data_IF_415992796153
#
_entry.id   IF_415992796153
#
_cell.length_a   1.000
_cell.length_b   1.000
_cell.length_c   1.000
_cell.angle_alpha   90.00
_cell.angle_beta   90.00
_cell.angle_gamma   90.00
#
_symmetry.space_group_name_H-M   'P 1'
#
loop_
_entity.id
_entity.type
_entity.pdbx_description
1 polymer ?
#
# COMPACT_ATOMS: atom_id res chain seq x y z
N UNK A 1 17.43 -2.89 7.66
CA UNK A 1 16.44 -2.01 7.12
C UNK A 1 15.97 -1.35 8.14
N UNK A 2 15.50 0.13 7.72
CA UNK A 2 14.60 0.91 8.90
C UNK A 2 13.32 1.65 8.62
N UNK A 3 12.15 1.32 9.77
CA UNK A 3 11.09 2.30 8.85
C UNK A 3 11.12 3.82 9.48
N UNK A 4 10.83 4.50 8.51
CA UNK A 4 10.32 5.95 9.34
C UNK A 4 9.59 6.56 8.71
N UNK A 5 8.85 7.74 9.34
CA UNK A 5 7.99 8.73 8.58
C UNK A 5 8.81 9.28 7.51
N UNK A 6 7.43 9.03 6.28
CA UNK A 6 7.28 10.20 5.11
C UNK A 6 8.18 11.45 5.57
N UNK A 7 8.67 12.14 4.54
CA UNK A 7 9.21 13.14 4.42
C UNK A 7 9.20 13.49 2.89
N UNK A 8 8.72 14.85 2.61
CA UNK A 8 8.97 15.74 1.15
C UNK A 8 9.82 14.82 -0.19
N UNK A 9 10.94 15.27 0.63
CA UNK A 9 12.06 14.40 -0.18
C UNK A 9 12.05 13.36 -0.44
N UNK A 10 11.38 12.36 -0.10
CA UNK A 10 11.22 11.16 -0.34
C UNK A 10 10.05 10.70 -1.58
N UNK A 11 9.52 11.76 -2.02
CA UNK A 11 8.28 11.74 -3.16
C UNK A 11 9.00 11.42 -4.67
N UNK A 12 10.20 11.99 -4.17
CA UNK A 12 11.14 11.46 -6.11
C UNK A 12 10.90 9.43 -5.87
N UNK A 13 11.55 9.44 -4.70
CA UNK A 13 12.05 8.02 -4.47
C UNK A 13 10.75 6.87 -4.47
N UNK A 14 9.78 7.40 -3.67
CA UNK A 14 8.49 6.80 -3.99
C UNK A 14 7.46 6.60 -5.31
N UNK A 15 7.55 7.67 -6.28
CA UNK A 15 7.09 7.40 -7.39
C UNK A 15 7.68 6.73 -8.25
N UNK A 16 8.98 7.22 -8.41
CA UNK A 16 9.83 5.76 -9.52
C UNK A 16 9.80 4.19 -8.83
N UNK A 17 9.71 4.32 -7.36
CA UNK A 17 9.48 2.70 -6.88
C UNK A 17 8.06 2.51 -7.61
N UNK A 18 7.20 3.12 -7.17
CA UNK A 18 5.46 2.93 -7.54
C UNK A 18 5.48 2.26 -8.86
N UNK A 19 6.19 3.50 -10.10
CA UNK A 19 6.25 2.99 -11.54
C UNK A 19 6.54 1.84 -11.55
N UNK A 20 8.11 1.45 -11.28
CA UNK A 20 9.20 0.45 -11.39
C UNK A 20 8.64 -1.09 -11.20
N UNK A 21 7.66 -1.07 -9.60
CA UNK A 21 7.07 -2.19 -8.99
C UNK A 21 5.84 -2.52 -9.64
N UNK A 22 4.71 -1.76 -9.85
CA UNK A 22 3.30 -1.99 -10.84
C UNK A 22 4.06 -2.64 -11.86
N UNK A 23 4.87 -1.82 -12.69
CA UNK A 23 5.08 -2.35 -14.17
C UNK A 23 5.91 -3.82 -14.32
N UNK A 24 6.82 -4.04 -12.82
CA UNK A 24 7.60 -5.18 -12.90
C UNK A 24 7.06 -6.37 -12.03
N UNK A 25 6.30 -6.08 -10.96
CA UNK A 25 5.44 -6.87 -9.97
C UNK A 25 4.40 -7.24 -10.64
N UNK A 26 3.49 -6.56 -11.07
CA UNK A 26 1.87 -6.84 -11.22
C UNK A 26 2.12 -6.98 -12.91
N UNK A 27 2.77 -7.03 -13.33
CA UNK A 27 2.35 -7.31 -14.90
C UNK A 27 1.97 -9.07 -15.62
N UNK A 28 2.10 -10.09 -13.88
CA UNK A 28 1.83 -11.00 -14.01
C UNK A 28 0.23 -11.00 -14.02
N UNK A 29 -0.45 -10.25 -13.65
CA UNK A 29 -2.02 -10.08 -13.26
C UNK A 29 -2.77 -9.15 -13.62
N UNK A 30 -1.85 -8.35 -14.09
CA UNK A 30 -2.50 -7.02 -15.06
C UNK A 30 -1.90 -7.08 -16.58
N UNK A 31 -2.55 -6.39 -17.42
CA UNK A 31 -2.23 -6.10 -18.71
C UNK A 31 -1.20 -5.18 -19.37
N UNK A 32 -0.67 -4.81 -19.92
CA UNK A 32 0.03 -3.68 -20.19
C UNK A 32 -0.90 -2.26 -20.07
N UNK A 33 -1.41 -2.40 -20.95
CA UNK A 33 -2.70 -1.09 -20.89
C UNK A 33 -2.80 -0.81 -19.63
N UNK A 34 -3.58 -1.89 -18.65
CA UNK A 34 -3.93 -1.44 -17.49
C UNK A 34 -2.73 -1.05 -16.30
N UNK A 35 -1.51 -1.71 -17.00
CA UNK A 35 -0.47 -1.30 -16.20
C UNK A 35 0.01 0.11 -16.25
N UNK A 36 -0.56 0.52 -17.71
CA UNK A 36 -0.09 1.93 -17.93
C UNK A 36 -0.87 2.93 -17.41
N UNK A 37 -2.11 2.74 -17.49
CA UNK A 37 -3.16 3.34 -16.74
C UNK A 37 -3.41 3.30 -15.11
N UNK A 38 -2.62 2.56 -14.21
CA UNK A 38 -2.33 2.38 -13.01
C UNK A 38 -1.26 3.44 -12.60
N UNK A 39 -0.07 2.92 -13.28
CA UNK A 39 0.88 3.74 -13.04
C UNK A 39 1.73 4.61 -14.34
N UNK A 40 1.16 5.37 -14.26
CA UNK A 40 1.46 6.40 -15.83
C UNK A 40 3.13 6.89 -16.05
N UNK A 41 3.59 7.07 -16.81
CA UNK A 41 5.12 7.68 -16.88
C UNK A 41 5.15 8.53 -15.94
N UNK A 42 3.94 9.55 -16.50
CA UNK A 42 4.43 10.75 -15.65
C UNK A 42 2.60 10.94 -14.98
N UNK A 43 3.21 10.89 -13.47
CA UNK A 43 2.06 10.89 -12.17
C UNK A 43 2.18 12.08 -11.89
N UNK A 44 0.82 12.83 -11.69
CA UNK A 44 0.45 13.59 -11.04
C UNK A 44 1.04 13.96 -9.31
N UNK A 45 2.45 14.87 -9.42
CA UNK A 45 3.31 14.85 -8.62
C UNK A 45 1.89 15.60 -7.35
N UNK A 46 1.59 17.13 -7.68
CA UNK A 46 1.22 17.52 -6.51
C UNK A 46 -0.22 16.40 -5.85
N UNK A 47 -0.62 15.61 -6.41
CA UNK A 47 -2.06 14.58 -6.06
C UNK A 47 -1.02 13.79 -5.47
N UNK A 48 -0.06 13.41 -5.66
CA UNK A 48 0.75 12.17 -5.11
C UNK A 48 1.34 12.93 -3.52
N UNK A 49 1.92 14.10 -3.51
CA UNK A 49 2.39 14.97 -2.69
C UNK A 49 1.47 15.26 -1.60
N UNK A 50 0.08 15.81 -2.21
CA UNK A 50 -0.77 15.92 -1.01
C UNK A 50 -1.51 14.81 -0.19
N UNK A 51 -1.41 13.84 -1.09
CA UNK A 51 -1.98 12.48 -0.11
C UNK A 51 -1.06 12.19 0.30
N UNK A 52 -0.14 11.89 0.24
CA UNK A 52 1.43 11.15 0.97
C UNK A 52 1.19 12.21 2.48
N UNK A 53 1.26 13.16 2.44
CA UNK A 53 1.34 14.61 3.31
C UNK A 53 -0.16 14.28 4.43
N UNK A 54 -1.11 14.14 4.16
CA UNK A 54 -2.19 13.68 4.55
C UNK A 54 -2.31 12.56 5.14
N UNK A 55 -2.18 11.61 4.61
CA UNK A 55 -1.44 10.37 4.93
C UNK A 55 -0.82 10.16 6.22
N UNK A 56 -1.06 9.00 7.56
CA UNK A 56 0.16 8.45 8.26
C UNK A 56 0.85 7.30 7.23
N UNK A 57 1.77 8.06 6.68
CA UNK A 57 2.60 7.43 5.51
C UNK A 57 4.27 7.21 6.29
N UNK A 58 4.40 5.67 6.08
CA UNK A 58 6.01 5.26 6.26
C UNK A 58 6.49 4.57 5.06
N UNK A 59 8.10 4.87 4.89
CA UNK A 59 8.99 4.33 4.34
C UNK A 59 9.61 3.52 5.21
N UNK A 60 10.33 2.45 4.29
CA UNK A 60 11.52 1.58 4.73
C UNK A 60 12.69 2.10 3.68
N UNK A 61 13.41 1.98 4.63
CA UNK A 61 14.86 2.61 3.62
C UNK A 61 15.82 1.07 4.28
N UNK A 62 16.28 0.89 3.29
CA UNK A 62 17.34 -0.65 3.27
C UNK A 62 18.72 -0.17 2.34
N UNK A 63 20.54 0.20 3.54
CA UNK A 63 21.34 0.31 2.57
C UNK A 63 21.35 2.00 1.88
N UNK A 64 20.42 2.85 2.39
CA UNK A 64 20.46 4.37 2.48
C UNK A 64 19.09 4.33 0.80
N UNK A 65 18.63 3.31 0.62
CA UNK A 65 17.62 3.03 -0.42
C UNK A 65 15.76 2.83 0.16
N UNK A 66 14.99 3.57 -0.74
CA UNK A 66 13.83 4.02 -0.25
C UNK A 66 13.49 2.16 -0.58
N UNK A 67 13.32 1.75 0.02
CA UNK A 67 12.83 -0.04 -0.12
C UNK A 67 11.37 -0.15 -0.12
N UNK A 68 10.56 0.72 0.25
CA UNK A 68 9.03 0.37 0.21
C UNK A 68 8.16 1.55 0.74
N UNK A 69 6.91 1.59 0.95
CA UNK A 69 6.65 2.64 1.29
C UNK A 69 5.01 2.08 1.61
N UNK A 70 4.23 2.96 2.76
CA UNK A 70 2.59 2.26 2.97
C UNK A 70 2.06 3.29 3.85
N UNK A 71 1.02 4.03 3.51
CA UNK A 71 0.13 5.12 3.91
C UNK A 71 -1.39 4.42 4.13
N UNK A 72 -1.61 5.28 5.45
CA UNK A 72 -3.06 5.06 6.07
C UNK A 72 -3.87 6.12 5.81
N UNK A 73 -5.01 6.38 5.57
CA UNK A 73 -5.88 7.25 5.96
C UNK A 73 -6.78 7.28 7.31
N UNK A 74 -6.79 8.48 7.91
CA UNK A 74 -7.18 8.64 9.08
C UNK A 74 -8.64 8.02 9.85
N UNK A 75 -9.21 7.78 8.64
CA UNK A 75 -10.66 6.77 8.82
C UNK A 75 -10.32 4.68 8.79
N UNK A 76 -9.22 4.58 8.63
CA UNK A 76 -8.87 3.59 8.46
C UNK A 76 -8.70 3.03 7.44
N UNK A 77 -8.19 3.44 5.92
CA UNK A 77 -8.38 2.88 4.37
C UNK A 77 -6.70 2.93 4.39
N UNK A 78 -6.23 1.84 4.26
CA UNK A 78 -5.02 1.23 4.02
C UNK A 78 -4.99 1.60 2.42
N UNK A 79 -4.29 2.32 2.17
CA UNK A 79 -4.17 3.04 0.73
C UNK A 79 -3.22 2.45 0.01
N UNK A 80 -1.96 2.32 0.03
CA UNK A 80 -0.79 1.98 -0.58
C UNK A 80 0.02 1.11 0.12
N UNK A 81 0.44 -0.09 -0.40
CA UNK A 81 1.54 -1.16 0.13
C UNK A 81 2.33 -1.38 -1.05
N UNK A 82 3.81 -0.74 -1.69
CA UNK A 82 4.60 -1.26 -2.02
C UNK A 82 5.79 -1.45 -1.81
N UNK A 83 6.65 -2.33 -2.37
CA UNK A 83 8.10 -2.80 -1.69
C UNK A 83 8.30 -2.68 -3.54
N UNK A 84 9.97 -2.00 -3.51
CA UNK A 84 10.62 -2.36 -4.24
C UNK A 84 10.74 -3.32 -4.84
N UNK A 85 11.04 -3.45 -6.20
CA UNK A 85 11.11 -4.77 -7.01
C UNK A 85 12.75 -5.75 -6.95
N UNK A 86 13.31 -4.89 -6.44
CA UNK A 86 14.65 -5.45 -6.23
C UNK A 86 15.17 -5.91 -4.91
N UNK A 87 13.67 -5.79 -3.60
CA UNK A 87 13.65 -5.90 -2.42
C UNK A 87 12.61 -6.98 -1.92
N UNK A 88 12.31 -7.74 -2.92
CA UNK A 88 11.22 -8.09 -2.87
C UNK A 88 11.33 -9.36 -1.83
N UNK A 89 10.60 -10.36 -1.11
CA UNK A 89 10.39 -11.34 -0.60
C UNK A 89 11.59 -11.60 0.83
N UNK A 90 11.31 -10.02 1.09
CA UNK A 90 12.32 -9.67 2.38
C UNK A 90 11.65 -9.31 3.53
N UNK A 91 10.43 -9.30 3.98
CA UNK A 91 9.79 -9.11 4.93
C UNK A 91 9.48 -7.60 5.13
N UNK A 92 9.66 -7.06 4.18
CA UNK A 92 9.43 -5.75 3.73
C UNK A 92 7.61 -5.34 3.79
N UNK A 93 7.45 -6.07 2.92
CA UNK A 93 6.01 -5.41 3.25
C UNK A 93 5.29 -6.19 4.34
N UNK A 94 5.19 -7.21 5.20
CA UNK A 94 5.06 -7.30 6.45
C UNK A 94 5.64 -6.29 7.35
N UNK A 95 6.92 -6.09 7.73
CA UNK A 95 7.10 -4.70 8.72
C UNK A 95 5.96 -2.86 8.19
N UNK A 96 5.86 -3.04 7.34
CA UNK A 96 5.12 -2.04 7.03
C UNK A 96 3.79 -2.19 7.04
N UNK A 97 3.21 -2.99 6.58
CA UNK A 97 1.80 -3.04 6.93
C UNK A 97 1.70 -3.70 8.57
N UNK A 98 2.40 -3.93 9.55
CA UNK A 98 2.88 -4.29 10.97
C UNK A 98 2.50 -2.65 11.21
N UNK A 99 3.19 -1.57 10.75
CA UNK A 99 3.69 -0.22 11.33
C UNK A 99 2.08 0.15 11.16
N UNK A 100 1.63 -0.27 9.69
CA UNK A 100 0.00 0.35 9.45
C UNK A 100 -0.99 0.13 10.65
N UNK A 101 -0.72 -1.37 10.77
CA UNK A 101 -1.69 -1.77 11.94
C UNK A 101 -1.46 -1.29 13.38
N UNK A 102 -0.54 -1.15 13.62
CA UNK A 102 0.18 -0.25 14.71
C UNK A 102 -0.49 0.78 14.97
N UNK A 103 -0.31 2.01 13.24
CA UNK A 103 -0.68 3.23 14.03
C UNK A 103 -2.00 3.38 13.90
N UNK A 104 -3.17 2.27 12.94
CA UNK A 104 -4.83 2.25 13.75
C UNK A 104 -5.17 1.93 15.00
N UNK A 105 -4.12 0.92 15.68
CA UNK A 105 -4.49 0.89 17.32
C UNK A 105 -4.34 1.97 17.70
N UNK A 106 -3.09 2.75 17.58
CA UNK A 106 -2.95 3.93 18.05
C UNK A 106 -3.85 5.19 18.43
N UNK A 107 -4.73 5.18 17.38
CA UNK A 107 -5.62 5.61 16.80
C UNK A 107 -7.29 5.29 16.72
N UNK A 108 -6.85 4.63 17.78
CA UNK A 108 -8.13 3.62 18.50
C UNK A 108 -9.69 2.86 17.30
N UNK A 109 -8.96 2.74 16.18
CA UNK A 109 -9.72 1.94 15.19
C UNK A 109 -9.91 0.42 15.16
N UNK A 110 -11.55 0.51 15.06
CA UNK A 110 -12.02 -0.85 15.08
C UNK A 110 -11.50 -1.65 14.01
N UNK A 111 -10.69 -1.12 13.11
CA UNK A 111 -10.84 -2.22 11.77
C UNK A 111 -9.87 -1.22 10.87
N UNK A 112 -9.37 -2.13 9.77
CA UNK A 112 -8.49 -1.39 8.61
C UNK A 112 -9.31 -2.17 7.62
N UNK A 113 -9.06 -1.43 6.13
CA UNK A 113 -9.77 -1.39 5.19
C UNK A 113 -8.51 -1.11 3.95
N UNK A 114 -8.77 -2.14 3.07
CA UNK A 114 -7.91 -1.97 1.67
C UNK A 114 -8.70 -2.20 0.57
N UNK A 115 -8.36 -1.80 -0.66
CA UNK A 115 -8.77 -2.24 -1.73
C UNK A 115 -7.67 -2.74 -2.31
N UNK A 116 -7.35 -4.26 -2.38
CA UNK A 116 -6.18 -5.17 -2.76
C UNK A 116 -6.19 -5.78 -4.47
N UNK A 117 -5.21 -5.35 -4.85
CA UNK A 117 -4.94 -6.10 -6.13
C UNK A 117 -4.89 -7.00 -6.15
N UNK A 118 -5.24 -8.02 -7.32
CA UNK A 118 -4.89 -9.32 -7.34
C UNK A 118 -3.79 -10.20 -6.82
N UNK A 119 -2.36 -9.21 -7.33
CA UNK A 119 -1.50 -9.35 -6.74
C UNK A 119 -1.39 -9.78 -5.19
N UNK A 120 -1.83 -8.54 -4.60
CA UNK A 120 -1.39 -8.20 -3.27
C UNK A 120 -2.48 -9.19 -2.31
N UNK A 121 -3.76 -9.47 -3.28
CA UNK A 121 -4.66 -10.41 -2.16
C UNK A 121 -3.99 -11.27 -1.52
N UNK A 122 -3.22 -11.96 -1.72
CA UNK A 122 -2.45 -13.45 -0.67
C UNK A 122 -1.95 -13.27 0.11
N UNK A 123 -1.47 -11.88 -0.28
CA UNK A 123 -0.39 -11.53 1.33
C UNK A 123 -1.42 -10.67 2.33
N UNK A 124 -2.90 -9.85 1.70
CA UNK A 124 -3.66 -9.34 2.74
C UNK A 124 -4.59 -10.76 3.51
N UNK A 125 -4.58 -11.39 2.99
CA UNK A 125 -5.31 -13.10 2.93
C UNK A 125 -4.49 -13.66 4.40
N UNK A 126 -3.29 -13.87 4.34
CA UNK A 126 -2.39 -14.32 5.23
C UNK A 126 -2.24 -13.46 6.16
N UNK A 127 -2.53 -12.41 6.16
CA UNK A 127 -2.21 -11.49 7.71
C UNK A 127 -3.72 -11.35 8.39
N UNK A 128 -4.45 -11.91 7.79
CA UNK A 128 -6.24 -12.09 8.52
C UNK A 128 -7.35 -10.96 7.97
N UNK A 129 -7.20 -10.70 6.68
CA UNK A 129 -7.69 -9.30 5.97
C UNK A 129 -8.82 -10.57 5.08
N UNK A 130 -9.69 -10.08 5.25
CA UNK A 130 -11.07 -11.26 4.42
C UNK A 130 -11.66 -10.30 3.37
N UNK A 131 -12.14 -11.20 2.22
CA UNK A 131 -12.93 -10.08 1.37
C UNK A 131 -13.84 -9.91 1.43
N UNK A 132 -14.32 -8.44 1.81
CA UNK A 132 -15.60 -8.12 1.63
C UNK A 132 -16.41 -8.39 0.23
N UNK A 133 -15.49 -7.30 -0.53
CA UNK A 133 -16.22 -7.47 -1.84
C UNK A 133 -15.47 -7.32 -3.03
N UNK A 134 -15.78 -8.47 -4.33
CA UNK A 134 -14.58 -7.89 -5.49
C UNK A 134 -15.67 -7.06 -6.06
N UNK A 135 -14.67 -6.36 -6.93
CA UNK A 135 -15.37 -5.16 -7.86
C UNK A 135 -14.41 -4.88 -8.98
N UNK A 136 -14.76 -4.44 -10.22
CA UNK A 136 -14.30 -3.94 -11.31
C UNK A 136 -14.82 -2.03 -10.98
N UNK A 137 -13.41 -1.67 -11.30
CA UNK A 137 -13.21 -0.30 -11.13
C UNK A 137 -12.73 0.24 -12.22
N UNK A 138 -13.27 1.36 -13.09
CA UNK A 138 -12.52 2.09 -14.05
C UNK A 138 -11.66 3.11 -13.71
N UNK A 139 -10.13 3.31 -13.93
CA UNK A 139 -9.14 4.10 -13.77
C UNK A 139 -9.01 4.02 -15.26
N UNK A 140 -8.58 5.62 -15.54
CA UNK A 140 -8.01 5.77 -16.89
C UNK A 140 -8.24 5.04 -18.15
N UNK A 141 -9.49 4.96 -18.17
CA UNK A 141 -9.92 4.26 -19.45
C UNK A 141 -9.80 2.53 -19.68
N UNK A 142 -9.32 2.10 -18.60
CA UNK A 142 -9.09 0.53 -18.15
C UNK A 142 -9.89 0.13 -16.55
N UNK A 143 -10.39 -0.91 -17.32
CA UNK A 143 -11.35 -1.70 -15.83
C UNK A 143 -10.52 -2.39 -14.63
N UNK A 144 -10.03 -2.25 -13.97
CA UNK A 144 -9.43 -3.26 -12.54
C UNK A 144 -10.44 -3.97 -11.78
N UNK A 145 -10.12 -5.32 -11.83
CA UNK A 145 -10.62 -5.88 -10.89
C UNK A 145 -9.49 -5.88 -9.24
N UNK A 146 -10.23 -5.58 -8.26
CA UNK A 146 -9.62 -5.65 -6.94
C UNK A 146 -10.38 -6.10 -5.81
N UNK A 147 -9.65 -6.30 -4.72
CA UNK A 147 -10.72 -6.60 -3.21
C UNK A 147 -10.98 -5.61 -2.48
N UNK A 148 -12.22 -5.31 -2.12
CA UNK A 148 -12.47 -4.89 -0.74
C UNK A 148 -12.05 -5.70 0.48
N UNK A 149 -11.35 -5.47 1.30
CA UNK A 149 -10.49 -6.26 2.03
C UNK A 149 -10.56 -5.44 3.74
N UNK A 150 -10.97 -6.33 4.55
CA UNK A 150 -11.19 -6.04 5.78
C UNK A 150 -10.55 -6.94 6.83
N UNK A 151 -9.76 -6.05 7.98
CA UNK A 151 -8.70 -6.66 9.20
C UNK A 151 -9.95 -6.20 10.36
N UNK A 152 -9.91 -6.55 11.29
CA UNK A 152 -10.61 -6.39 12.59
C UNK A 152 -9.29 -6.46 13.58
N UNK A 153 -9.23 -5.01 14.05
CA UNK A 153 -8.02 -5.29 14.91
C UNK A 153 -7.99 -6.02 16.53
N UNK A 154 -9.30 -6.01 16.95
CA UNK A 154 -10.10 -6.82 17.58
C UNK A 154 -9.91 -5.59 19.14
N UNK A 155 -10.87 -6.04 20.07
CA UNK A 155 -10.41 -5.27 21.58
C UNK A 155 -8.99 -6.15 22.16
N UNK A 156 -8.40 -5.02 23.00
CA UNK A 156 -7.27 -5.69 23.97
C UNK A 156 -7.46 -6.59 25.17
N UNK A 157 -7.60 -7.65 24.81
CA UNK A 157 -7.93 -8.86 25.74
C UNK A 157 -8.18 -8.46 27.17
N UNK A 158 -6.92 -8.06 27.90
CA UNK A 158 -6.30 -7.38 29.34
C UNK A 158 -7.80 -6.98 29.59
N UNK A 159 -8.42 -6.07 28.81
CA UNK A 159 -9.70 -4.99 29.37
C UNK A 159 -10.75 -5.57 29.56
N UNK A 160 -10.36 -6.94 29.71
CA UNK A 160 -12.00 -8.04 29.97
C UNK A 160 -11.77 -8.32 31.74
#
# INVERSE_FOLDING_TARGET
MELRPYQPQDLDAILELFYETVHAVNRRDYSPSQLDAWAPKQPDRDRWAQSLAAHYTVVAVAGGTVAGFADLASDGYFDRLFVHKDFQRQGIATALASWIEGKARELSLPSVCTEASITARPFFEKRGYRVVQEQRKPHNGQVFVNFVMEKRLGEIPHLH
#
